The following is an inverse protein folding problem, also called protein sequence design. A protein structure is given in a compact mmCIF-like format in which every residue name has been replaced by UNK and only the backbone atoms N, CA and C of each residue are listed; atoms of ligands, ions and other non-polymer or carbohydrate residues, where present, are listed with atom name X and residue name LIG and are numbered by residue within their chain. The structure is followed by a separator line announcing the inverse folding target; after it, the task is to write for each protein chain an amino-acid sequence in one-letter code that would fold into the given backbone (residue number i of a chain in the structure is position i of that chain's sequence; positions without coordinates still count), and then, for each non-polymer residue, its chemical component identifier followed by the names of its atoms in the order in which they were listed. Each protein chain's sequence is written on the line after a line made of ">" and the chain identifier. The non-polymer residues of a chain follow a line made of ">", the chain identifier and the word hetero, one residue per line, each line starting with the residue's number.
data_IF_073984274177
#
_entry.id   IF_073984274177
#
_cell.length_a   1.000
_cell.length_b   1.000
_cell.length_c   1.000
_cell.angle_alpha   90.00
_cell.angle_beta   90.00
_cell.angle_gamma   90.00
#
_symmetry.space_group_name_H-M   'P 1'
#
loop_
_entity.id
_entity.type
_entity.pdbx_description
1 polymer ?
#
# COMPACT_ATOMS: atom_id res chain seq x y z
N UNK A 1 -22.81 8.02 36.81
CA UNK A 1 -23.79 7.75 35.70
C UNK A 1 -23.85 9.30 34.84
N UNK A 2 -22.97 8.70 33.62
CA UNK A 2 -22.54 10.20 32.67
C UNK A 2 -23.40 9.57 31.09
N UNK A 3 -24.16 10.73 30.78
CA UNK A 3 -24.41 10.74 29.94
C UNK A 3 -24.06 10.02 28.32
N UNK A 4 -23.78 9.34 28.00
CA UNK A 4 -23.57 9.05 26.72
C UNK A 4 -24.50 9.22 25.64
N UNK A 5 -23.91 10.45 24.81
CA UNK A 5 -24.28 11.17 23.92
C UNK A 5 -23.96 10.80 23.01
N UNK A 6 -25.18 10.17 22.30
CA UNK A 6 -25.12 9.06 21.18
C UNK A 6 -24.62 10.44 19.96
N UNK A 7 -23.84 10.23 19.45
CA UNK A 7 -23.14 10.91 18.61
C UNK A 7 -24.23 11.13 17.15
N UNK A 8 -24.35 9.95 17.31
CA UNK A 8 -25.58 10.13 15.61
C UNK A 8 -27.01 10.94 15.98
N UNK A 9 -27.41 11.09 17.17
CA UNK A 9 -28.65 11.87 17.65
C UNK A 9 -28.80 13.50 17.17
N UNK A 10 -26.98 13.71 17.30
CA UNK A 10 -26.47 15.17 17.34
C UNK A 10 -26.10 15.27 15.54
N UNK A 11 -25.52 14.05 14.72
CA UNK A 11 -25.89 14.42 13.18
C UNK A 11 -26.94 14.35 12.68
N UNK A 12 -28.47 13.68 13.31
CA UNK A 12 -29.36 14.24 12.67
C UNK A 12 -30.30 15.15 12.73
N UNK A 13 -29.80 15.83 14.65
CA UNK A 13 -30.60 17.59 14.52
C UNK A 13 -29.93 18.25 13.82
N UNK A 14 -28.62 18.58 13.33
CA UNK A 14 -27.89 18.84 12.54
C UNK A 14 -28.26 19.14 10.80
N UNK A 15 -28.19 18.09 10.77
CA UNK A 15 -29.04 17.44 9.12
C UNK A 15 -30.05 18.72 9.16
N UNK A 16 -31.16 19.16 10.17
CA UNK A 16 -32.49 19.94 9.82
C UNK A 16 -32.05 20.98 9.83
N UNK A 17 -31.40 22.05 9.78
CA UNK A 17 -30.96 23.58 10.01
C UNK A 17 -30.64 24.00 9.06
N UNK A 18 -30.20 23.45 8.01
CA UNK A 18 -30.40 24.24 6.45
C UNK A 18 -28.67 24.08 5.87
N UNK A 19 -28.35 24.40 4.62
CA UNK A 19 -27.11 23.85 4.04
C UNK A 19 -26.27 25.02 4.72
N UNK A 20 -26.27 25.98 4.77
CA UNK A 20 -25.52 26.95 5.01
C UNK A 20 -24.91 27.09 6.23
N UNK A 21 -25.55 27.11 7.43
CA UNK A 21 -25.17 27.21 8.70
C UNK A 21 -24.23 25.37 9.05
N UNK A 22 -24.34 25.03 8.03
CA UNK A 22 -23.87 23.38 8.53
C UNK A 22 -22.40 23.73 7.82
N UNK A 23 -22.12 23.92 7.24
CA UNK A 23 -20.59 24.94 6.64
C UNK A 23 -19.71 25.35 8.01
N UNK A 24 -20.45 26.55 7.94
CA UNK A 24 -19.64 27.36 9.96
C UNK A 24 -19.60 26.38 11.01
N UNK A 25 -20.73 25.70 11.05
CA UNK A 25 -20.79 24.63 12.26
C UNK A 25 -19.54 23.35 12.14
N UNK A 26 -19.51 23.02 10.82
CA UNK A 26 -18.76 22.03 10.71
C UNK A 26 -17.09 22.29 10.74
N UNK A 27 -16.53 23.72 10.24
CA UNK A 27 -15.60 24.32 10.30
C UNK A 27 -15.42 24.85 12.04
N UNK A 28 -16.32 25.11 12.83
CA UNK A 28 -16.04 25.37 14.06
C UNK A 28 -16.12 24.37 15.17
N UNK A 29 -16.74 23.04 14.67
CA UNK A 29 -16.38 21.50 15.32
C UNK A 29 -15.88 20.88 14.93
N UNK A 30 -15.38 20.90 13.67
CA UNK A 30 -14.10 20.43 13.24
C UNK A 30 -12.92 20.80 14.24
N UNK A 31 -12.63 21.69 14.94
CA UNK A 31 -11.79 22.13 15.88
C UNK A 31 -11.86 21.50 17.10
N UNK A 32 -13.64 21.55 17.33
CA UNK A 32 -13.80 20.38 18.70
C UNK A 32 -13.55 18.96 18.71
N UNK A 33 -14.01 18.29 17.26
CA UNK A 33 -13.90 17.15 16.76
C UNK A 33 -12.59 16.43 16.80
N UNK A 34 -11.61 17.28 16.02
CA UNK A 34 -9.76 17.20 15.95
C UNK A 34 -9.46 16.77 17.42
N UNK A 35 -10.02 17.99 18.11
CA UNK A 35 -9.64 17.73 19.73
C UNK A 35 -10.33 16.26 20.61
N UNK A 36 -12.02 15.73 20.10
CA UNK A 36 -12.27 15.14 20.93
C UNK A 36 -12.26 13.31 20.48
N UNK A 37 -11.77 13.68 18.93
CA UNK A 37 -11.82 12.10 17.86
C UNK A 37 -10.63 11.72 17.90
N UNK A 38 -9.50 12.44 18.22
CA UNK A 38 -7.78 12.15 18.52
C UNK A 38 -7.26 11.43 17.01
N UNK A 39 -7.61 11.87 16.01
CA UNK A 39 -7.29 11.39 14.61
C UNK A 39 -5.75 11.36 14.50
N UNK A 40 -4.69 11.76 15.76
CA UNK A 40 -3.26 11.30 15.67
C UNK A 40 -3.29 10.28 16.47
N UNK A 41 -4.39 9.19 16.46
CA UNK A 41 -4.13 7.91 16.64
C UNK A 41 -4.01 6.75 15.89
N UNK A 42 -4.78 7.09 14.64
CA UNK A 42 -4.91 5.94 13.28
C UNK A 42 -6.19 5.05 13.90
N UNK A 43 -7.01 5.18 14.95
CA UNK A 43 -7.74 4.23 15.67
C UNK A 43 -9.05 4.24 14.95
N UNK A 44 -9.37 4.61 13.78
CA UNK A 44 -11.10 5.16 13.57
C UNK A 44 -10.66 4.98 12.40
N UNK A 45 -11.17 3.79 11.88
CA UNK A 45 -10.76 3.44 10.54
C UNK A 45 -11.98 4.28 9.50
N UNK A 46 -11.93 5.02 9.15
CA UNK A 46 -13.39 5.95 8.43
C UNK A 46 -13.59 4.89 7.44
N UNK A 47 -13.34 4.12 6.77
CA UNK A 47 -13.36 3.38 5.53
C UNK A 47 -14.42 2.44 6.04
N UNK A 48 -13.75 1.74 7.33
CA UNK A 48 -14.55 0.27 7.81
C UNK A 48 -16.30 1.11 8.27
N UNK A 49 -16.29 1.76 8.93
CA UNK A 49 -17.27 2.92 9.50
C UNK A 49 -18.26 3.23 8.50
N UNK A 50 -18.59 3.59 7.25
CA UNK A 50 -18.90 3.52 6.19
C UNK A 50 -19.04 2.85 5.23
N UNK A 51 -18.51 1.75 5.47
CA UNK A 51 -18.68 0.67 4.53
C UNK A 51 -19.58 -0.52 5.71
N UNK A 52 -19.64 -0.75 6.67
CA UNK A 52 -20.20 -0.88 7.88
C UNK A 52 -21.82 -0.54 7.65
N UNK A 53 -22.02 0.93 7.95
CA UNK A 53 -23.21 1.59 7.24
C UNK A 53 -23.91 1.86 6.17
N UNK A 54 -25.25 1.16 5.64
CA UNK A 54 -25.37 0.96 4.06
C UNK A 54 -25.80 2.22 3.76
N UNK A 55 -26.42 3.36 4.74
CA UNK A 55 -27.27 4.30 4.32
C UNK A 55 -26.37 5.56 4.33
N UNK A 56 -25.15 5.27 5.24
CA UNK A 56 -23.92 6.38 5.68
C UNK A 56 -23.18 5.94 3.78
N UNK A 57 -22.77 4.97 3.11
CA UNK A 57 -22.65 4.52 1.84
C UNK A 57 -22.54 5.08 0.65
N UNK A 58 -24.30 5.03 0.78
CA UNK A 58 -25.19 5.34 0.00
C UNK A 58 -25.02 6.85 -0.31
N UNK A 59 -24.75 7.55 1.03
CA UNK A 59 -25.21 9.16 0.76
C UNK A 59 -23.73 9.72 0.23
N UNK A 60 -22.38 8.81 1.19
CA UNK A 60 -20.93 9.39 0.73
C UNK A 60 -21.23 8.65 -0.78
N UNK A 61 -21.30 7.96 -1.37
CA UNK A 61 -21.25 7.35 -2.73
C UNK A 61 -22.18 8.84 -3.86
N UNK A 62 -23.39 8.91 -3.63
CA UNK A 62 -23.68 10.59 -3.96
C UNK A 62 -23.06 11.70 -3.80
N UNK A 63 -22.98 11.95 -2.63
CA UNK A 63 -21.72 13.18 -2.88
C UNK A 63 -20.28 12.95 -4.36
N UNK A 64 -19.89 12.20 -3.72
CA UNK A 64 -18.54 11.41 -4.37
C UNK A 64 -18.69 11.48 -6.31
N UNK A 65 -19.92 10.77 -6.68
CA UNK A 65 -20.42 11.23 -7.67
C UNK A 65 -21.07 12.91 -8.01
N UNK A 66 -21.21 13.63 -7.68
CA UNK A 66 -21.07 14.96 -7.45
C UNK A 66 -20.29 15.54 -7.43
N UNK A 67 -19.00 15.50 -6.79
CA UNK A 67 -17.98 15.77 -7.09
C UNK A 67 -16.44 15.78 -7.86
N UNK A 68 -16.71 14.30 -7.98
CA UNK A 68 -15.91 13.48 -8.79
C UNK A 68 -16.80 12.94 -10.06
N UNK A 69 -15.89 12.74 -11.33
CA UNK A 69 -16.30 13.02 -12.30
C UNK A 69 -15.82 11.46 -12.13
N UNK A 70 -16.88 10.17 -12.89
CA UNK A 70 -16.71 8.75 -12.37
C UNK A 70 -15.36 8.13 -13.62
N UNK A 71 -15.44 9.53 -14.62
CA UNK A 71 -14.37 8.72 -15.37
C UNK A 71 -12.54 8.89 -15.02
N UNK A 72 -12.77 9.99 -14.52
CA UNK A 72 -10.98 9.79 -13.62
C UNK A 72 -10.36 8.94 -12.56
N UNK A 73 -11.52 8.78 -11.86
CA UNK A 73 -11.65 7.58 -11.21
C UNK A 73 -10.71 6.46 -11.80
N UNK A 74 -11.50 5.83 -12.70
CA UNK A 74 -11.10 4.31 -13.45
C UNK A 74 -9.82 4.45 -13.97
N UNK A 75 -9.20 5.07 -14.08
CA UNK A 75 -7.94 5.23 -15.03
C UNK A 75 -6.16 4.37 -13.55
N UNK A 76 -6.40 5.69 -12.67
CA UNK A 76 -5.70 5.63 -11.53
C UNK A 76 -6.11 3.68 -10.75
N UNK A 77 -6.92 3.92 -10.36
CA UNK A 77 -7.73 2.39 -9.83
C UNK A 77 -6.97 0.92 -10.68
N UNK A 78 -6.99 1.03 -11.86
CA UNK A 78 -6.81 -0.25 -12.55
C UNK A 78 -5.26 -0.86 -11.94
N UNK A 79 -4.67 -0.13 -11.13
CA UNK A 79 -2.95 -0.59 -10.63
C UNK A 79 -3.05 -1.48 -9.52
N UNK A 80 -4.67 -0.84 -8.52
CA UNK A 80 -4.87 -1.95 -7.41
C UNK A 80 -5.10 -3.67 -7.48
N UNK A 81 -5.94 -3.26 -8.32
CA UNK A 81 -6.85 -5.01 -8.68
C UNK A 81 -5.88 -5.63 -9.76
N UNK A 82 -6.06 -7.23 -9.16
CA UNK A 82 -5.17 -8.16 -9.56
C UNK A 82 -5.88 -8.77 -10.86
N UNK A 83 -5.52 -8.17 -11.92
CA UNK A 83 -6.35 -8.96 -13.40
C UNK A 83 -5.37 -10.33 -13.59
N UNK A 84 -5.99 -11.63 -13.57
CA UNK A 84 -5.12 -12.74 -14.16
C UNK A 84 -5.15 -12.62 -15.86
N UNK A 85 -6.22 -12.04 -16.72
CA UNK A 85 -6.40 -12.24 -17.87
C UNK A 85 -5.15 -11.42 -18.59
N UNK A 86 -5.21 -9.90 -17.66
CA UNK A 86 -4.06 -8.88 -18.09
C UNK A 86 -2.78 -10.26 -17.89
N UNK A 87 -2.58 -10.72 -17.06
CA UNK A 87 -1.43 -11.12 -16.45
C UNK A 87 -0.82 -12.04 -17.67
N UNK A 88 -1.87 -13.13 -17.42
CA UNK A 88 -1.76 -14.63 -18.52
C UNK A 88 -1.34 -13.39 -19.80
N UNK A 89 -2.17 -13.14 -20.35
CA UNK A 89 -1.74 -12.12 -21.93
C UNK A 89 -0.55 -11.64 -22.11
N UNK A 90 -0.32 -10.74 -21.30
CA UNK A 90 1.50 -10.10 -21.21
C UNK A 90 2.43 -11.52 -21.47
N UNK A 91 2.32 -12.51 -20.69
CA UNK A 91 3.47 -13.54 -20.19
C UNK A 91 3.02 -14.64 -21.59
N UNK A 92 1.95 -14.92 -22.40
CA UNK A 92 1.83 -15.23 -23.18
C UNK A 92 2.57 -14.76 -24.51
N UNK A 93 2.23 -13.20 -24.57
CA UNK A 93 2.94 -12.32 -25.88
C UNK A 93 4.40 -12.65 -25.20
N UNK A 94 5.43 -12.55 -24.12
CA UNK A 94 6.55 -12.52 -24.00
C UNK A 94 7.36 -13.43 -24.53
N UNK A 95 6.78 -15.29 -24.13
CA UNK A 95 7.25 -16.29 -24.15
C UNK A 95 7.19 -16.54 -26.23
N UNK A 96 6.29 -15.86 -26.68
CA UNK A 96 6.59 -15.83 -28.11
C UNK A 96 7.88 -14.95 -29.04
N UNK A 97 8.67 -14.05 -28.10
CA UNK A 97 9.60 -13.68 -28.59
C UNK A 97 10.60 -14.29 -27.75
N UNK A 98 10.62 -15.22 -27.21
CA UNK A 98 12.09 -15.72 -26.15
C UNK A 98 12.79 -16.57 -27.14
N UNK A 99 13.71 -15.94 -27.89
CA UNK A 99 14.82 -16.67 -28.64
C UNK A 99 16.08 -17.37 -28.23
N UNK A 100 16.07 -18.60 -28.59
CA UNK A 100 17.05 -19.55 -28.12
C UNK A 100 18.42 -19.00 -27.06
N UNK A 101 18.79 -17.98 -26.49
CA UNK A 101 19.34 -17.77 -25.78
C UNK A 101 18.85 -17.72 -23.98
N UNK A 102 20.03 -17.89 -23.20
CA UNK A 102 19.15 -17.99 -21.65
C UNK A 102 19.04 -16.22 -21.30
N UNK A 103 18.40 -15.42 -21.97
CA UNK A 103 17.76 -14.08 -22.04
C UNK A 103 16.80 -14.07 -20.36
N UNK A 104 17.85 -13.26 -19.61
CA UNK A 104 17.34 -13.20 -17.97
C UNK A 104 16.41 -12.03 -18.34
N UNK A 105 15.47 -12.56 -17.80
CA UNK A 105 14.34 -11.21 -17.86
C UNK A 105 14.27 -10.48 -16.47
N UNK A 106 14.47 -9.78 -16.02
CA UNK A 106 13.94 -9.00 -14.64
C UNK A 106 12.48 -8.69 -14.64
N UNK A 107 11.57 -9.17 -13.50
CA UNK A 107 10.46 -7.87 -13.65
C UNK A 107 10.36 -6.88 -13.58
N UNK A 108 8.93 -6.33 -14.37
CA UNK A 108 8.87 -4.85 -15.12
C UNK A 108 9.04 -4.38 -13.96
N UNK A 109 9.58 -2.72 -13.30
CA UNK A 109 9.77 -2.08 -12.68
C UNK A 109 10.79 -2.54 -11.38
N UNK A 110 11.50 -3.95 -11.53
CA UNK A 110 12.65 -4.09 -10.64
C UNK A 110 13.65 -3.46 -10.59
N UNK A 111 13.82 -3.09 -9.25
CA UNK A 111 15.29 -2.71 -8.68
C UNK A 111 15.68 -3.61 -6.98
N UNK A 112 16.80 -3.01 -7.15
CA UNK A 112 17.75 -2.84 -5.58
C UNK A 112 17.00 -1.74 -5.30
N UNK A 113 16.72 -2.15 -3.73
CA UNK A 113 16.68 -0.89 -2.89
C UNK A 113 17.60 -0.67 -1.93
N UNK A 114 18.25 -2.06 -1.28
CA UNK A 114 19.39 -2.12 0.03
C UNK A 114 19.69 -3.24 -0.09
N UNK A 115 20.80 -3.31 0.96
CA UNK A 115 21.57 -4.88 0.97
C UNK A 115 20.90 -6.52 0.01
N UNK A 116 20.59 -6.76 0.76
CA UNK A 116 19.45 -8.35 -0.41
C UNK A 116 18.41 -7.48 -0.05
N UNK A 117 17.40 -6.61 -0.45
CA UNK A 117 16.07 -6.15 -0.55
C UNK A 117 16.11 -5.27 -1.86
N UNK A 118 14.75 -5.73 -2.78
CA UNK A 118 14.59 -5.61 -3.85
C UNK A 118 13.23 -5.61 -4.10
N UNK A 119 12.64 -4.76 -4.91
CA UNK A 119 11.10 -4.49 -5.38
C UNK A 119 11.01 -5.00 -6.85
N UNK A 120 9.35 -4.69 -7.00
CA UNK A 120 9.74 -5.15 -8.25
C UNK A 120 7.78 -4.95 -8.75
N UNK A 121 7.24 -5.06 -9.72
CA UNK A 121 5.77 -5.55 -10.07
C UNK A 121 5.88 -6.98 -9.65
N UNK A 122 4.74 -7.35 -10.46
CA UNK A 122 4.24 -8.64 -10.27
C UNK A 122 4.86 -9.83 -11.05
N UNK A 123 5.87 -10.65 -10.42
CA UNK A 123 6.13 -11.79 -11.04
C UNK A 123 6.09 -12.51 -11.99
N UNK A 124 6.29 -12.81 -13.40
CA UNK A 124 5.69 -13.66 -14.01
C UNK A 124 6.70 -15.20 -14.46
N UNK A 125 6.17 -15.84 -15.24
CA UNK A 125 7.03 -17.33 -15.96
C UNK A 125 8.32 -16.65 -16.32
N UNK A 126 8.32 -15.23 -16.90
CA UNK A 126 9.87 -15.44 -17.79
C UNK A 126 11.06 -14.73 -16.52
N UNK A 127 10.52 -14.41 -15.54
CA UNK A 127 11.02 -13.48 -14.84
C UNK A 127 12.02 -14.80 -13.79
N UNK A 128 11.10 -15.94 -13.51
CA UNK A 128 11.46 -16.95 -12.72
C UNK A 128 12.55 -17.25 -12.76
N UNK A 129 13.24 -17.37 -13.78
CA UNK A 129 15.04 -17.82 -13.93
C UNK A 129 15.43 -16.72 -12.93
N UNK A 130 15.24 -15.07 -13.47
CA UNK A 130 15.78 -14.05 -12.92
C UNK A 130 16.09 -14.31 -11.32
N UNK A 131 14.72 -14.41 -10.57
CA UNK A 131 14.39 -14.90 -8.97
C UNK A 131 15.39 -15.84 -9.28
N UNK A 132 15.49 -16.74 -9.11
CA UNK A 132 15.64 -18.37 -8.72
C UNK A 132 17.48 -17.93 -8.48
N UNK A 133 17.93 -17.56 -9.76
CA UNK A 133 19.27 -18.29 -9.99
C UNK A 133 20.39 -17.20 -10.16
N UNK A 134 19.82 -15.98 -10.75
CA UNK A 134 20.35 -14.61 -10.40
C UNK A 134 20.35 -13.73 -8.93
N UNK A 135 19.09 -13.83 -8.29
CA UNK A 135 18.70 -13.03 -7.00
C UNK A 135 19.15 -14.29 -6.03
N UNK A 136 18.85 -15.16 -6.05
CA UNK A 136 18.56 -16.72 -5.35
C UNK A 136 17.68 -16.54 -4.40
N UNK A 137 16.61 -15.54 -4.30
CA UNK A 137 15.87 -15.23 -3.64
C UNK A 137 15.23 -16.51 -2.28
N UNK A 138 15.39 -15.61 -1.20
CA UNK A 138 15.11 -17.12 0.21
C UNK A 138 13.00 -16.72 0.54
N UNK A 139 13.38 -16.00 0.47
CA UNK A 139 11.53 -15.29 0.55
C UNK A 139 11.07 -14.45 -0.86
N UNK A 140 9.72 -14.17 -0.51
CA UNK A 140 9.10 -12.72 -1.29
C UNK A 140 7.61 -12.31 -0.72
N UNK A 141 7.57 -10.94 -0.38
CA UNK A 141 6.73 -10.38 0.20
C UNK A 141 5.79 -9.99 -1.02
N UNK A 142 4.40 -10.27 -1.39
CA UNK A 142 3.49 -10.12 -1.51
C UNK A 142 2.47 -8.78 -0.43
N UNK A 143 2.15 -7.49 -1.38
CA UNK A 143 1.37 -6.71 -0.96
C UNK A 143 -0.14 -6.36 -0.95
N UNK A 144 -0.51 -7.19 -2.00
CA UNK A 144 -1.84 -7.74 -2.48
C UNK A 144 -2.92 -8.55 -1.31
N UNK A 145 -4.34 -8.16 -0.93
CA UNK A 145 -5.30 -9.09 -0.49
C UNK A 145 -5.50 -9.97 -1.31
N UNK A 146 -5.68 -10.18 -2.77
CA UNK A 146 -5.67 -10.73 -3.34
C UNK A 146 -5.19 -12.28 -3.58
N UNK A 147 -5.94 -13.49 -3.81
CA UNK A 147 -4.84 -14.98 -4.01
C UNK A 147 -3.98 -15.28 -5.01
N UNK A 148 -3.11 -15.67 -4.29
CA UNK A 148 -1.76 -15.71 -5.34
C UNK A 148 -1.94 -16.61 -6.50
N UNK A 149 -1.22 -16.59 -7.16
CA UNK A 149 -1.68 -17.61 -9.00
C UNK A 149 -0.67 -18.59 -8.07
N UNK A 150 -1.52 -20.03 -8.80
CA UNK A 150 -1.21 -21.12 -8.38
C UNK A 150 0.43 -21.33 -9.32
N UNK A 151 0.59 -21.32 -10.42
CA UNK A 151 1.85 -20.84 -10.90
C UNK A 151 3.36 -20.29 -10.32
N UNK A 152 2.64 -19.39 -9.43
CA UNK A 152 3.41 -18.71 -8.99
C UNK A 152 4.12 -19.41 -7.62
N UNK A 153 2.91 -20.06 -6.96
CA UNK A 153 3.07 -20.84 -5.81
C UNK A 153 3.94 -21.89 -6.09
N UNK A 154 3.90 -22.67 -6.94
CA UNK A 154 4.09 -23.37 -7.42
C UNK A 154 5.71 -23.43 -7.49
N UNK A 155 6.28 -22.42 -8.58
CA UNK A 155 7.98 -22.22 -8.48
C UNK A 155 8.01 -21.60 -7.13
N UNK A 156 7.27 -20.68 -6.26
CA UNK A 156 8.10 -20.70 -5.00
C UNK A 156 8.56 -22.12 -4.11
N UNK A 157 7.25 -23.11 -4.56
CA UNK A 157 7.46 -23.86 -3.62
C UNK A 157 8.49 -25.13 -4.07
N UNK A 158 8.97 -25.13 -5.47
CA UNK A 158 9.96 -25.88 -6.19
C UNK A 158 11.34 -25.34 -5.99
N UNK A 159 11.48 -24.15 -5.35
CA UNK A 159 12.75 -23.06 -5.86
C UNK A 159 12.96 -22.91 -4.00
N UNK A 160 12.20 -23.08 -3.02
CA UNK A 160 12.20 -23.13 -1.70
C UNK A 160 11.93 -21.78 -1.38
N UNK A 161 11.45 -20.97 -1.87
CA UNK A 161 11.13 -19.49 -1.69
C UNK A 161 9.79 -19.16 -0.66
N UNK A 162 9.96 -18.35 0.29
CA UNK A 162 9.03 -18.65 1.81
C UNK A 162 8.19 -17.48 1.00
N UNK A 163 7.04 -17.37 0.64
CA UNK A 163 5.95 -16.08 0.35
C UNK A 163 4.88 -15.95 1.79
N UNK A 164 5.58 -14.66 1.94
CA UNK A 164 5.16 -13.47 2.93
C UNK A 164 3.68 -13.01 2.20
N UNK A 165 2.78 -13.17 2.85
CA UNK A 165 1.43 -11.80 2.46
C UNK A 165 0.81 -11.52 2.72
N UNK A 166 1.27 -9.44 2.66
CA UNK A 166 0.49 -8.85 3.82
C UNK A 166 -0.26 -7.82 2.78
N UNK A 167 -1.75 -8.23 2.82
CA UNK A 167 -3.00 -7.46 2.12
C UNK A 167 -3.11 -5.90 2.28
N UNK A 168 -2.64 -5.74 1.89
CA UNK A 168 -2.86 -3.93 1.75
C UNK A 168 -4.01 -3.51 1.37
N UNK A 169 -5.08 -2.91 1.42
CA UNK A 169 -5.95 -1.74 0.52
C UNK A 169 -5.24 -0.88 -0.21
N UNK A 170 -5.14 -0.50 -1.21
CA UNK A 170 -4.55 0.85 -2.02
C UNK A 170 -4.88 2.25 -1.16
N UNK A 171 -4.21 3.11 -0.96
CA UNK A 171 -4.47 4.30 -0.15
C UNK A 171 -5.13 5.17 -1.52
N UNK A 172 -6.35 5.46 -1.43
CA UNK A 172 -7.33 5.90 -2.71
C UNK A 172 -8.33 7.07 -1.41
N UNK A 173 -8.67 8.02 -2.59
CA UNK A 173 -9.61 9.15 -1.96
C UNK A 173 -10.83 8.31 -2.25
N UNK A 174 -12.13 8.68 -1.41
CA UNK A 174 -12.03 9.67 -0.03
C UNK A 174 -11.36 8.94 0.63
N UNK A 175 -11.00 7.34 1.16
CA UNK A 175 -11.17 7.03 2.40
C UNK A 175 -10.33 5.61 2.78
N UNK A 176 -9.56 5.19 1.61
CA UNK A 176 -9.02 4.07 1.50
C UNK A 176 -7.85 4.52 2.29
N UNK A 177 -7.02 4.32 3.34
CA UNK A 177 -5.73 4.41 3.70
C UNK A 177 -5.17 3.01 4.27
N UNK A 178 -4.28 2.61 4.08
CA UNK A 178 -3.45 1.44 4.53
C UNK A 178 -3.46 1.65 5.91
N UNK A 179 -3.53 0.57 6.84
CA UNK A 179 -3.41 0.52 8.43
C UNK A 179 -1.65 0.55 8.78
N UNK A 180 -1.43 1.24 9.66
CA UNK A 180 -0.93 1.62 10.34
C UNK A 180 0.38 0.41 10.96
N UNK A 181 -0.51 -0.64 11.65
CA UNK A 181 -0.69 -2.01 11.86
C UNK A 181 0.14 -2.93 10.98
N UNK A 182 -0.42 -2.77 9.57
CA UNK A 182 -0.05 -3.75 8.13
C UNK A 182 0.99 -3.28 7.84
N UNK A 183 1.69 -1.62 7.75
CA UNK A 183 2.88 -1.19 7.61
C UNK A 183 3.66 -2.10 8.45
N UNK A 184 3.52 -1.72 9.57
CA UNK A 184 4.60 -2.14 10.77
C UNK A 184 5.14 -3.56 10.33
N UNK A 185 3.99 -4.39 9.97
CA UNK A 185 4.65 -5.96 10.26
C UNK A 185 4.88 -6.16 8.51
N UNK A 186 4.87 -5.76 6.90
CA UNK A 186 5.44 -5.64 6.50
C UNK A 186 7.00 -4.64 6.59
N UNK A 187 7.06 -4.01 7.27
CA UNK A 187 8.17 -3.58 7.97
C UNK A 187 9.19 -4.73 8.65
N UNK A 188 8.91 -5.00 9.42
CA UNK A 188 9.46 -6.13 9.97
C UNK A 188 9.86 -7.43 9.78
N UNK A 189 8.81 -7.64 8.40
CA UNK A 189 8.90 -8.86 7.78
C UNK A 189 10.57 -8.46 6.44
N UNK A 190 10.39 -7.03 6.14
CA UNK A 190 11.23 -6.75 5.35
C UNK A 190 12.67 -6.49 5.67
N UNK A 191 12.92 -6.02 7.04
CA UNK A 191 14.50 -5.54 6.78
C UNK A 191 14.76 -6.91 7.89
N UNK A 192 14.19 -8.11 8.39
CA UNK A 192 14.83 -8.71 9.17
C UNK A 192 15.67 -9.68 8.09
N UNK A 193 17.20 -9.31 8.49
CA UNK A 193 17.96 -10.64 7.73
C UNK A 193 17.77 -11.81 7.50
N UNK A 194 16.90 -12.55 8.61
CA UNK A 194 17.02 -13.62 8.43
C UNK A 194 15.96 -14.47 6.80
N UNK A 195 15.22 -13.15 6.19
CA UNK A 195 14.30 -13.49 5.46
C UNK A 195 15.40 -12.96 3.92
N UNK A 196 16.23 -12.51 4.30
CA UNK A 196 16.74 -11.86 3.00
C UNK A 196 17.64 -13.39 2.08
N UNK A 197 17.74 -13.17 0.73
CA UNK A 197 17.14 -12.18 -0.56
C UNK A 197 15.57 -11.99 -0.09
N UNK A 198 15.04 -10.88 -0.24
CA UNK A 198 13.98 -10.55 -0.23
C UNK A 198 13.48 -9.88 -1.43
N UNK A 199 12.23 -10.31 -2.51
CA UNK A 199 11.58 -9.46 -3.14
C UNK A 199 10.13 -8.98 -2.44
N UNK A 200 10.19 -7.79 -2.73
CA UNK A 200 8.92 -7.23 -2.43
C UNK A 200 8.16 -6.35 -3.71
N UNK A 201 6.31 -6.80 -3.93
CA UNK A 201 6.48 -6.26 -4.77
C UNK A 201 4.07 -6.24 -4.42
N UNK A 202 3.75 -5.59 -5.51
CA UNK A 202 2.07 -5.69 -5.31
C UNK A 202 1.92 -5.98 -6.72
N UNK A 203 0.89 -5.49 -7.70
CA UNK A 203 0.48 -5.76 -8.65
C UNK A 203 1.48 -5.05 -9.67
N UNK A 204 1.88 -4.04 -9.92
CA UNK A 204 2.76 -2.74 -10.54
C UNK A 204 3.70 -2.65 -10.02
N UNK A 205 4.09 -2.86 -8.49
CA UNK A 205 5.03 -2.41 -7.92
C UNK A 205 5.55 -0.81 -7.86
N UNK A 206 4.26 -0.05 -7.72
CA UNK A 206 4.09 1.60 -7.49
C UNK A 206 3.43 2.04 -6.13
N UNK A 207 2.34 1.78 -6.21
CA UNK A 207 1.67 2.14 -4.74
C UNK A 207 1.73 1.70 -3.37
N UNK A 208 1.48 0.33 -3.08
CA UNK A 208 1.91 0.06 -1.86
C UNK A 208 3.27 -0.64 -1.60
N UNK A 209 3.61 -0.74 -3.00
CA UNK A 209 5.02 -1.20 -2.63
C UNK A 209 6.15 -0.03 -2.49
N UNK A 210 6.00 1.12 -2.89
CA UNK A 210 6.18 2.60 -3.08
C UNK A 210 6.32 3.07 -1.59
N UNK A 211 5.40 2.66 -1.14
CA UNK A 211 4.82 3.49 0.61
C UNK A 211 5.43 2.69 1.34
N UNK A 212 5.62 0.84 1.61
CA UNK A 212 6.37 0.91 2.12
C UNK A 212 8.17 0.66 1.66
N UNK A 213 8.41 0.97 0.77
CA UNK A 213 10.15 1.45 0.25
C UNK A 213 10.15 2.79 1.04
N UNK A 214 9.27 4.07 0.44
CA UNK A 214 9.47 5.01 1.43
C UNK A 214 9.61 4.69 3.03
N UNK A 215 8.55 4.32 3.36
CA UNK A 215 9.02 4.02 4.96
C UNK A 215 10.58 3.21 5.15
N UNK A 216 11.22 2.42 4.69
CA UNK A 216 12.31 1.74 4.76
C UNK A 216 12.90 2.95 4.58
N UNK A 217 13.24 3.69 3.31
CA UNK A 217 14.19 5.09 3.41
C UNK A 217 13.91 6.02 4.51
N UNK A 218 12.94 6.05 5.22
CA UNK A 218 12.39 6.84 6.50
C UNK A 218 13.42 6.37 7.70
N UNK A 219 13.87 4.99 8.30
CA UNK A 219 14.35 4.32 8.85
C UNK A 219 15.97 4.69 8.59
N UNK A 220 15.99 4.61 7.22
CA UNK A 220 17.24 4.88 6.81
C UNK A 220 17.72 6.65 7.26
N UNK A 221 17.21 7.20 7.46
CA UNK A 221 16.96 8.45 8.17
C UNK A 221 17.29 9.53 6.56
N UNK A 222 16.57 8.84 5.59
CA UNK A 222 16.45 9.76 4.17
C UNK A 222 15.72 11.39 4.16
N UNK A 223 16.29 12.04 3.52
CA UNK A 223 15.12 13.37 3.72
C UNK A 223 13.96 13.12 2.59
N UNK A 224 13.19 13.60 3.01
CA UNK A 224 11.69 13.38 2.77
C UNK A 224 11.78 13.87 0.92
N UNK A 225 12.31 14.93 0.58
CA UNK A 225 12.97 15.32 -0.47
C UNK A 225 13.19 13.98 -1.59
N UNK A 226 14.25 13.08 -1.11
CA UNK A 226 14.81 12.41 -1.86
C UNK A 226 13.97 11.00 -1.74
N UNK A 227 12.97 10.74 -0.68
CA UNK A 227 12.13 9.65 -0.28
C UNK A 227 11.11 9.79 -1.46
N UNK A 228 10.48 11.48 -1.82
CA UNK A 228 9.58 11.51 -2.25
C UNK A 228 9.69 11.45 -4.28
N UNK A 229 11.05 11.85 -4.28
CA UNK A 229 11.63 11.31 -5.59
C UNK A 229 11.78 10.20 -6.08
N UNK A 230 12.55 9.15 -5.37
CA UNK A 230 12.49 8.06 -5.39
C UNK A 230 10.77 7.01 -5.46
N UNK A 231 10.06 7.30 -4.82
CA UNK A 231 8.58 6.97 -5.13
C UNK A 231 7.99 7.50 -6.46
N UNK A 232 8.31 8.86 -6.96
CA UNK A 232 7.69 9.37 -8.11
C UNK A 232 8.53 8.78 -9.11
N UNK A 233 9.78 8.19 -9.43
CA UNK A 233 10.28 7.61 -10.23
C UNK A 233 9.93 6.29 -10.74
N UNK A 234 9.38 5.69 -9.29
CA UNK A 234 9.13 4.50 -9.52
C UNK A 234 6.91 4.44 -9.70
N UNK A 235 6.71 5.24 -9.36
CA UNK A 235 5.53 5.52 -9.45
C UNK A 235 4.66 6.08 -10.88
N UNK A 236 5.45 6.91 -11.96
CA UNK A 236 5.24 7.65 -12.89
C UNK A 236 4.69 6.26 -13.74
N UNK A 237 3.56 6.55 -14.77
CA UNK A 237 2.67 8.19 -14.64
C UNK A 237 1.96 8.40 -13.47
N UNK A 238 1.71 7.39 -12.89
CA UNK A 238 0.28 6.90 -11.92
C UNK A 238 1.00 7.48 -10.42
N UNK A 239 1.74 8.88 -10.09
CA UNK A 239 2.30 8.85 -8.65
C UNK A 239 1.07 9.52 -7.72
N UNK A 240 0.69 9.07 -6.66
CA UNK A 240 -0.68 10.00 -5.78
C UNK A 240 0.74 10.35 -4.47
N UNK A 241 -0.78 11.88 -4.66
CA UNK A 241 -0.30 12.40 -3.28
C UNK A 241 -0.03 11.77 -2.08
N UNK A 242 -1.57 10.91 -1.69
CA UNK A 242 -2.05 10.40 -0.54
C UNK A 242 -0.61 9.44 -0.52
N UNK A 243 -0.26 8.46 -1.19
CA UNK A 243 1.33 7.55 -1.28
C UNK A 243 2.30 8.40 -0.09
N UNK A 244 2.79 9.85 -0.82
CA UNK A 244 3.47 10.45 0.32
C UNK A 244 3.09 11.05 1.42
N UNK A 245 2.11 11.89 1.21
CA UNK A 245 1.38 12.21 2.30
C UNK A 245 1.36 11.30 3.54
N UNK A 246 1.09 9.77 3.48
CA UNK A 246 1.20 8.42 3.98
C UNK A 246 3.17 8.29 4.20
N UNK A 247 3.68 8.12 4.01
CA UNK A 247 4.93 8.22 3.64
C UNK A 247 4.80 9.05 5.65
N UNK A 248 4.96 10.29 4.87
CA UNK A 248 4.97 11.44 5.69
C UNK A 248 4.71 11.30 7.26
N UNK A 249 3.30 10.70 7.32
CA UNK A 249 2.88 10.73 8.54
C UNK A 249 3.08 9.93 9.15
N UNK A 250 3.80 8.15 8.89
CA UNK A 250 4.39 6.96 9.32
C UNK A 250 5.11 7.13 10.42
N UNK A 251 4.30 7.20 11.84
CA UNK A 251 4.76 6.80 13.38
C UNK A 251 5.97 5.56 13.12
N UNK A 252 7.31 5.58 13.07
CA UNK A 252 7.79 4.81 12.86
C UNK A 252 9.03 4.39 14.38
N UNK A 253 8.22 4.88 15.37
CA UNK A 253 8.77 4.66 17.20
C UNK A 253 8.61 3.03 17.14
N UNK A 254 7.57 2.58 16.56
CA UNK A 254 7.40 1.16 17.17
C UNK A 254 8.50 0.23 16.31
N UNK A 255 8.71 0.46 15.38
CA UNK A 255 9.83 -0.55 14.32
C UNK A 255 10.52 -0.21 14.27
N UNK A 256 11.26 1.13 15.12
CA UNK A 256 12.56 1.37 15.35
C UNK A 256 13.21 0.84 16.67
N UNK A 257 12.09 0.75 17.46
CA UNK A 257 11.99 -0.27 18.83
C UNK A 257 12.56 -1.53 18.65
N UNK A 258 11.45 -2.65 17.58
CA UNK A 258 11.54 -3.52 17.25
C UNK A 258 13.05 -3.87 16.58
N UNK A 259 13.31 -2.93 16.03
CA UNK A 259 14.95 -2.99 14.70
C UNK A 259 15.80 -2.81 15.54
N UNK A 260 15.85 -1.80 16.81
CA UNK A 260 16.67 -1.98 17.55
C UNK A 260 17.20 -2.78 18.61
N UNK A 261 16.06 -3.32 19.40
CA UNK A 261 15.59 -4.38 19.94
C UNK A 261 16.69 -6.07 19.48
N UNK A 262 16.75 -6.05 17.81
CA UNK A 262 16.70 -7.28 17.28
C UNK A 262 18.46 -6.82 16.40
N UNK A 263 18.81 -5.72 16.88
CA UNK A 263 20.03 -5.39 16.18
C UNK A 263 20.29 -5.01 14.83
N UNK A 264 18.77 -4.55 14.23
CA UNK A 264 18.66 -4.45 12.74
C UNK A 264 19.11 -3.67 11.95
N UNK A 265 19.06 -2.21 12.67
CA UNK A 265 19.82 -1.20 12.34
C UNK A 265 21.63 -0.41 12.89
N UNK A 266 22.16 -0.24 11.59
CA UNK A 266 21.56 0.46 10.69
C UNK A 266 21.36 -0.64 9.50
N UNK A 267 20.50 -0.42 8.71
CA UNK A 267 20.02 -1.28 7.59
C UNK A 267 21.59 -1.31 6.45
N UNK A 268 21.99 -2.28 6.57
CA UNK A 268 23.75 -2.30 5.45
C UNK A 268 23.48 -2.40 3.84
N UNK A 269 24.02 -1.35 2.98
CA UNK A 269 24.26 -1.38 1.69
C UNK A 269 24.96 -3.30 1.43
#
# INVERSE_FOLDING_TARGET
>A
MSDEVNVGDKLRALALRGPENLVQLLKQQDEELESKLGQDSGILDLHRAINEDPELKQRVSMILDKFYNMAERNEEDVDDIYDAEEHRGKSAARLRDVNVTEEVVPPENFSHIVGEIYRSSFPRPENFSFLQHSLRLKSIMVLIPEEYPSENTDFMAQAGIELFQIGMSGNKEPFVNIPWDLLTRALEVAINPANHPILIHCNRGKHRTGCLVGCIRRLQNWSLTMIFDEYRRFAFPKARALDQQFIEMYDEDKIKQIAEDKDWLPIRW
#
